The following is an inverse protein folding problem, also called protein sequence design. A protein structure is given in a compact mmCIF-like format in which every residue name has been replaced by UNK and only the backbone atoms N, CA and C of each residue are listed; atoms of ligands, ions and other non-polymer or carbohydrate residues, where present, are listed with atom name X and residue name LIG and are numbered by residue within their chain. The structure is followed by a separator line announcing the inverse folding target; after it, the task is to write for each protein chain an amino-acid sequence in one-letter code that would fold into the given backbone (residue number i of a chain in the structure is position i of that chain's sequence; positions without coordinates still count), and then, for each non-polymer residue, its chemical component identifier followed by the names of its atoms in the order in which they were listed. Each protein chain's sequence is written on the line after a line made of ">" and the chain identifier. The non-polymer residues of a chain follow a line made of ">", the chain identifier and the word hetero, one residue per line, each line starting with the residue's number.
data_IF_061726858349
#
_entry.id   IF_061726858349
#
_cell.length_a   1.000
_cell.length_b   1.000
_cell.length_c   1.000
_cell.angle_alpha   90.00
_cell.angle_beta   90.00
_cell.angle_gamma   90.00
#
_symmetry.space_group_name_H-M   'P 1'
#
loop_
_entity.id
_entity.type
_entity.pdbx_description
1 polymer ?
#
# COMPACT_ATOMS: atom_id res chain seq x y z
N UNK A 1 -39.92 -6.94 -37.67
CA UNK A 1 -40.22 -5.61 -37.72
C UNK A 1 -39.17 -4.96 -37.40
N UNK A 2 -37.77 -4.41 -38.14
CA UNK A 2 -36.64 -3.67 -37.56
C UNK A 2 -37.25 -2.19 -38.02
N UNK A 3 -37.53 -1.01 -37.12
CA UNK A 3 -37.49 0.13 -36.68
C UNK A 3 -36.35 0.76 -37.46
N UNK A 4 -35.92 1.41 -37.94
CA UNK A 4 -35.02 2.21 -37.92
C UNK A 4 -34.55 3.47 -37.56
N UNK A 5 -34.10 4.00 -36.56
CA UNK A 5 -33.99 5.26 -35.95
C UNK A 5 -32.79 6.20 -36.61
N UNK A 6 -33.32 7.30 -37.49
CA UNK A 6 -32.60 7.78 -37.97
C UNK A 6 -32.47 9.39 -37.22
N UNK A 7 -31.31 9.55 -36.40
CA UNK A 7 -31.17 10.45 -35.83
C UNK A 7 -30.03 11.32 -36.51
N UNK A 8 -30.49 12.67 -37.20
CA UNK A 8 -29.90 13.75 -37.72
C UNK A 8 -29.84 14.88 -36.93
N UNK A 9 -28.89 14.80 -35.12
CA UNK A 9 -28.69 16.15 -35.07
C UNK A 9 -27.62 16.94 -35.51
N UNK A 10 -27.75 18.29 -36.35
CA UNK A 10 -26.92 18.85 -36.84
C UNK A 10 -26.61 19.95 -35.57
N UNK A 11 -25.40 19.47 -34.73
CA UNK A 11 -24.78 19.56 -33.19
C UNK A 11 -24.41 21.31 -33.75
N UNK A 12 -24.65 22.16 -33.69
CA UNK A 12 -24.22 23.54 -33.74
C UNK A 12 -23.53 24.06 -32.39
N UNK A 13 -22.01 23.70 -32.73
CA UNK A 13 -21.06 24.44 -32.43
C UNK A 13 -21.30 25.95 -31.94
N UNK A 14 -21.62 26.28 -30.88
CA UNK A 14 -21.85 27.64 -30.38
C UNK A 14 -20.49 28.32 -30.46
N UNK A 15 -20.47 29.48 -31.22
CA UNK A 15 -18.91 29.89 -31.20
C UNK A 15 -18.48 30.83 -29.91
N UNK A 16 -19.37 30.65 -29.03
CA UNK A 16 -18.84 31.12 -27.59
C UNK A 16 -18.36 30.05 -26.71
N UNK A 17 -18.01 28.92 -26.90
CA UNK A 17 -17.24 28.39 -26.69
C UNK A 17 -15.61 28.33 -27.18
N UNK A 18 -15.46 28.49 -28.59
CA UNK A 18 -14.21 29.03 -29.11
C UNK A 18 -13.73 30.11 -27.86
N UNK A 19 -14.05 30.77 -27.80
CA UNK A 19 -13.59 32.13 -26.96
C UNK A 19 -13.20 31.75 -25.39
N UNK A 20 -14.06 31.24 -25.10
CA UNK A 20 -13.52 30.48 -23.56
C UNK A 20 -12.21 29.63 -23.80
N UNK A 21 -12.21 28.54 -24.70
CA UNK A 21 -10.92 28.07 -24.78
C UNK A 21 -9.39 29.09 -25.37
N UNK A 22 -9.69 29.77 -26.01
CA UNK A 22 -8.97 30.72 -26.77
C UNK A 22 -8.32 31.34 -25.22
N UNK A 23 -9.36 32.07 -24.13
CA UNK A 23 -8.88 32.78 -23.06
C UNK A 23 -8.26 32.24 -21.88
N UNK A 24 -8.53 30.76 -21.81
CA UNK A 24 -7.48 29.73 -20.75
C UNK A 24 -6.35 29.35 -21.81
N UNK A 25 -6.29 29.16 -22.91
CA UNK A 25 -4.75 28.58 -23.49
C UNK A 25 -3.90 30.08 -22.96
N UNK A 26 -4.48 31.10 -23.73
CA UNK A 26 -3.34 32.65 -23.32
C UNK A 26 -3.12 32.63 -22.16
N UNK A 27 -4.14 32.53 -20.89
CA UNK A 27 -3.90 32.44 -19.70
C UNK A 27 -2.88 31.09 -19.56
N UNK A 28 -2.61 30.11 -19.88
CA UNK A 28 -1.77 29.12 -19.34
C UNK A 28 -0.27 29.23 -20.15
N UNK A 29 -0.16 30.14 -21.24
CA UNK A 29 0.46 30.41 -21.93
C UNK A 29 1.60 31.69 -21.39
N UNK A 30 0.74 32.46 -20.42
CA UNK A 30 1.20 33.51 -19.70
C UNK A 30 1.91 33.03 -18.63
N UNK A 31 0.82 31.83 -17.93
CA UNK A 31 1.21 31.54 -16.86
C UNK A 31 2.69 30.64 -16.63
N UNK A 32 3.13 30.05 -17.77
CA UNK A 32 4.27 29.38 -18.10
C UNK A 32 5.53 30.35 -18.44
N UNK A 33 4.83 31.60 -19.08
CA UNK A 33 6.13 32.66 -19.26
C UNK A 33 6.82 33.23 -18.04
N UNK A 34 5.66 33.56 -17.37
CA UNK A 34 6.13 34.20 -16.19
C UNK A 34 6.82 33.49 -14.81
N UNK A 35 7.02 32.24 -14.80
CA UNK A 35 7.79 31.29 -14.43
C UNK A 35 9.16 31.62 -14.12
N UNK A 36 9.85 32.83 -13.91
CA UNK A 36 10.91 33.27 -13.71
C UNK A 36 11.77 32.17 -12.99
N UNK A 37 12.30 31.49 -13.36
CA UNK A 37 12.98 30.17 -12.90
C UNK A 37 14.39 31.35 -12.15
N UNK A 38 14.57 30.93 -11.25
CA UNK A 38 15.57 31.70 -10.47
C UNK A 38 17.06 31.42 -11.23
N UNK A 39 17.64 32.81 -11.59
CA UNK A 39 19.28 31.66 -11.95
C UNK A 39 19.90 31.24 -11.12
N UNK A 40 20.23 29.71 -11.55
CA UNK A 40 21.07 28.89 -10.56
C UNK A 40 22.90 29.24 -10.93
N UNK A 41 23.24 30.12 -10.25
CA UNK A 41 24.22 30.60 -10.46
C UNK A 41 24.99 29.05 -9.85
N UNK A 42 25.90 29.02 -10.70
CA UNK A 42 26.40 27.74 -11.29
C UNK A 42 28.21 28.23 -10.87
N UNK A 43 28.29 28.31 -10.01
CA UNK A 43 30.25 28.26 -9.49
C UNK A 43 31.29 26.73 -9.73
N UNK A 44 31.15 26.82 -11.25
CA UNK A 44 31.99 25.68 -11.85
C UNK A 44 33.09 25.23 -11.06
N UNK A 45 33.38 25.15 -9.43
CA UNK A 45 34.16 24.32 -8.97
C UNK A 45 33.83 23.42 -7.81
N UNK A 46 32.75 23.11 -7.20
CA UNK A 46 32.58 22.38 -6.38
C UNK A 46 31.45 21.14 -6.51
N UNK A 47 31.51 20.65 -8.22
CA UNK A 47 30.13 19.63 -8.88
C UNK A 47 30.80 18.14 -8.60
N UNK A 48 32.08 18.03 -7.64
CA UNK A 48 32.87 17.09 -7.43
C UNK A 48 32.75 16.75 -6.34
N UNK A 49 31.98 17.42 -4.88
CA UNK A 49 31.71 17.32 -3.88
C UNK A 49 30.01 16.31 -3.97
N UNK A 50 29.44 16.82 -3.97
CA UNK A 50 28.40 16.84 -4.22
C UNK A 50 27.18 15.75 -5.14
N UNK A 51 27.61 15.70 -6.67
CA UNK A 51 27.48 14.55 -6.69
C UNK A 51 28.05 13.05 -6.40
N UNK A 52 28.61 12.91 -5.10
CA UNK A 52 29.87 12.21 -4.33
C UNK A 52 28.61 11.94 -3.59
N UNK A 53 27.89 13.11 -2.65
CA UNK A 53 27.04 13.25 -1.74
C UNK A 53 25.49 12.76 -2.14
N UNK A 54 25.17 12.91 -2.79
CA UNK A 54 23.79 12.44 -3.64
C UNK A 54 24.13 10.89 -4.11
N UNK A 55 25.11 10.45 -4.88
CA UNK A 55 25.19 8.71 -4.63
C UNK A 55 25.26 8.31 -3.58
N UNK A 56 25.78 8.84 -2.23
CA UNK A 56 26.00 8.28 -0.99
C UNK A 56 24.74 7.94 -0.08
N UNK A 57 23.89 9.57 -0.41
CA UNK A 57 22.61 9.20 -0.09
C UNK A 57 21.52 8.31 -0.90
N UNK A 58 21.70 7.79 -1.82
CA UNK A 58 20.85 6.72 -2.73
C UNK A 58 21.38 5.59 -2.72
N UNK A 59 22.56 5.16 -1.84
CA UNK A 59 22.99 4.15 -1.62
C UNK A 59 22.70 3.69 -0.03
N UNK A 60 22.05 4.72 0.98
CA UNK A 60 21.41 4.52 1.75
C UNK A 60 20.09 3.97 1.74
N UNK A 61 19.21 4.58 0.97
CA UNK A 61 18.01 4.38 0.65
C UNK A 61 17.58 2.48 0.11
N UNK A 62 18.95 1.77 0.06
CA UNK A 62 18.83 0.24 -0.65
C UNK A 62 19.01 -0.32 1.04
N UNK A 63 18.93 0.22 2.31
CA UNK A 63 18.81 -0.11 3.49
C UNK A 63 17.00 -0.34 4.33
N UNK A 64 16.88 -1.68 3.87
CA UNK A 64 15.35 -2.15 4.28
C UNK A 64 15.10 -1.37 5.36
N UNK A 65 13.75 -0.85 5.28
CA UNK A 65 13.20 -0.25 7.09
C UNK A 65 13.97 -1.21 8.35
N UNK A 66 14.29 -0.53 9.58
CA UNK A 66 14.70 -1.30 10.22
C UNK A 66 13.68 -2.23 10.79
N UNK A 67 13.26 -3.08 10.74
CA UNK A 67 12.66 -4.11 11.81
C UNK A 67 12.75 -3.90 13.32
N UNK A 68 11.40 -3.24 13.67
CA UNK A 68 11.27 -3.13 15.42
C UNK A 68 11.79 -4.60 15.88
N UNK A 69 12.72 -4.33 16.65
CA UNK A 69 13.28 -5.12 17.38
C UNK A 69 12.26 -5.50 18.23
N UNK A 70 11.90 -6.77 18.25
CA UNK A 70 10.54 -7.22 19.40
C UNK A 70 12.03 -7.98 20.49
N UNK A 71 11.75 -7.78 21.85
CA UNK A 71 12.98 -7.70 22.88
C UNK A 71 12.69 -9.12 23.36
N UNK A 72 12.85 -10.20 23.18
CA UNK A 72 12.95 -11.47 22.79
C UNK A 72 14.10 -12.45 21.59
N UNK A 73 14.57 -13.03 22.63
CA UNK A 73 16.01 -14.06 22.45
C UNK A 73 15.63 -14.77 20.52
N UNK A 74 14.43 -15.12 20.22
CA UNK A 74 13.86 -15.30 19.24
C UNK A 74 13.78 -14.10 18.13
N UNK A 75 13.77 -13.01 18.19
CA UNK A 75 13.59 -11.84 17.51
C UNK A 75 14.82 -11.65 16.21
N UNK A 76 16.12 -11.85 16.81
CA UNK A 76 17.10 -11.33 15.67
C UNK A 76 17.65 -12.55 15.07
N UNK A 77 17.45 -13.85 14.91
CA UNK A 77 17.06 -15.22 14.28
C UNK A 77 15.85 -14.78 12.47
N UNK A 78 14.59 -14.43 13.34
CA UNK A 78 13.84 -14.62 12.38
C UNK A 78 14.20 -12.86 11.38
N UNK A 79 14.16 -11.73 12.31
CA UNK A 79 14.60 -10.53 11.56
C UNK A 79 16.14 -10.83 10.50
N UNK A 80 17.18 -11.66 10.69
CA UNK A 80 18.22 -12.20 9.67
C UNK A 80 17.45 -13.10 8.58
N UNK A 81 16.22 -13.87 8.67
CA UNK A 81 15.78 -14.55 7.71
C UNK A 81 14.95 -14.03 6.90
N UNK A 82 14.34 -12.71 7.44
CA UNK A 82 13.49 -11.84 6.73
C UNK A 82 14.31 -11.41 5.60
N UNK A 83 15.70 -10.73 6.11
CA UNK A 83 16.27 -9.77 5.87
C UNK A 83 17.05 -10.00 4.40
N UNK A 84 17.77 -11.91 4.62
CA UNK A 84 18.24 -12.66 3.72
C UNK A 84 17.68 -12.81 2.40
N UNK A 85 15.73 -13.23 2.80
CA UNK A 85 14.57 -13.30 1.73
C UNK A 85 14.40 -11.90 1.48
N UNK A 86 14.63 -11.13 1.84
CA UNK A 86 13.90 -9.65 0.99
C UNK A 86 15.07 -9.18 0.19
N UNK A 87 16.48 -9.18 1.07
CA UNK A 87 17.40 -9.00 -0.10
C UNK A 87 17.81 -10.03 -1.40
N UNK A 88 17.61 -11.31 -1.31
CA UNK A 88 17.49 -11.78 -2.29
C UNK A 88 15.77 -12.05 -3.65
N UNK A 89 15.72 -10.80 -3.30
CA UNK A 89 14.11 -10.48 -4.35
C UNK A 89 13.15 -11.34 -4.30
N UNK A 90 12.89 -11.41 -2.80
CA UNK A 90 11.22 -12.67 -2.40
C UNK A 90 10.01 -11.79 -2.61
N UNK A 91 9.51 -12.40 -3.60
CA UNK A 91 8.19 -12.10 -3.38
C UNK A 91 7.22 -12.65 -2.65
N UNK A 92 6.12 -12.13 -2.18
CA UNK A 92 4.97 -13.11 -1.64
C UNK A 92 4.97 -12.99 0.16
N UNK A 93 4.48 -13.55 0.86
CA UNK A 93 3.80 -13.70 2.35
C UNK A 93 4.54 -14.71 3.00
N UNK A 94 5.03 -13.67 4.12
CA UNK A 94 5.90 -14.60 5.45
C UNK A 94 4.60 -14.55 6.77
N UNK A 95 4.80 -15.09 6.91
CA UNK A 95 4.20 -15.12 8.64
C UNK A 95 4.72 -15.88 9.43
N UNK A 96 4.70 -15.51 10.50
CA UNK A 96 5.70 -15.64 11.50
C UNK A 96 4.46 -15.87 13.16
N UNK A 97 4.19 -16.73 13.37
CA UNK A 97 3.71 -17.00 15.11
C UNK A 97 5.17 -16.96 16.01
N UNK A 98 5.18 -15.75 16.68
CA UNK A 98 5.76 -15.86 18.09
C UNK A 98 5.29 -16.83 18.49
N UNK A 99 6.33 -17.39 19.35
CA UNK A 99 6.12 -18.41 20.63
C UNK A 99 5.19 -20.20 19.69
N UNK A 100 6.26 -20.54 18.95
CA UNK A 100 5.61 -21.35 17.64
C UNK A 100 4.56 -22.49 18.24
N UNK A 101 5.09 -22.80 19.75
CA UNK A 101 4.15 -24.07 20.39
C UNK A 101 3.02 -23.40 21.10
N UNK A 102 2.66 -21.58 21.37
CA UNK A 102 1.37 -21.40 21.25
C UNK A 102 0.27 -21.43 20.73
N UNK A 103 0.71 -21.76 19.22
CA UNK A 103 -0.78 -21.67 18.05
C UNK A 103 -1.14 -23.24 17.53
N UNK A 104 -2.14 -23.29 17.42
CA UNK A 104 -2.66 -24.70 16.83
C UNK A 104 -2.99 -24.56 15.58
N UNK A 105 -3.01 -25.86 14.93
CA UNK A 105 -2.92 -25.84 13.14
C UNK A 105 -3.99 -25.17 12.88
N UNK A 106 -5.29 -25.51 13.73
CA UNK A 106 -6.26 -24.54 13.39
C UNK A 106 -6.33 -23.27 13.58
N UNK A 107 -5.90 -22.72 14.47
CA UNK A 107 -5.50 -21.19 14.21
C UNK A 107 -4.42 -20.49 13.53
N UNK A 108 -3.67 -21.60 13.11
CA UNK A 108 -3.04 -21.30 12.28
C UNK A 108 -3.24 -20.72 10.77
N UNK A 109 -4.28 -21.81 10.22
CA UNK A 109 -4.90 -21.62 9.09
C UNK A 109 -6.37 -20.77 9.26
N UNK A 110 -6.58 -20.38 9.90
CA UNK A 110 -7.80 -19.53 10.36
C UNK A 110 -6.96 -18.01 10.14
N UNK A 111 -5.96 -17.67 10.87
CA UNK A 111 -5.30 -16.15 10.73
C UNK A 111 -4.80 -16.29 9.75
N UNK A 112 -4.60 -16.87 9.01
CA UNK A 112 -3.63 -16.89 7.74
C UNK A 112 -5.13 -16.71 6.80
N UNK A 113 -6.21 -17.37 6.56
CA UNK A 113 -7.28 -17.42 5.89
C UNK A 113 -7.86 -16.06 5.93
N UNK A 114 -8.53 -15.42 7.15
CA UNK A 114 -9.33 -14.29 7.41
C UNK A 114 -8.48 -13.00 7.56
N UNK A 115 -7.11 -12.95 7.69
CA UNK A 115 -6.12 -11.89 8.05
C UNK A 115 -4.96 -11.71 6.86
N UNK A 116 -4.04 -13.13 7.31
CA UNK A 116 -3.11 -13.06 6.08
C UNK A 116 -2.86 -12.80 4.32
N UNK A 117 -3.78 -13.55 4.58
CA UNK A 117 -4.32 -13.38 2.53
C UNK A 117 -5.06 -12.51 1.93
N UNK A 118 -5.89 -12.42 2.83
CA UNK A 118 -6.69 -10.94 2.27
C UNK A 118 -5.89 -9.20 2.64
N UNK A 119 -4.72 -9.66 3.99
CA UNK A 119 -4.31 -8.43 4.05
C UNK A 119 -2.93 -8.29 2.99
N UNK A 120 -2.34 -9.35 2.50
CA UNK A 120 -1.76 -9.65 1.26
C UNK A 120 -1.68 -9.13 0.16
N UNK A 121 -3.00 -9.66 -0.45
CA UNK A 121 -3.78 -9.22 -1.69
C UNK A 121 -4.01 -8.38 -1.89
N UNK A 122 -4.82 -7.52 -0.86
CA UNK A 122 -5.39 -5.78 -0.61
C UNK A 122 -3.86 -4.97 -1.36
N UNK A 123 -2.49 -5.04 -0.27
CA UNK A 123 -1.64 -4.70 -0.33
C UNK A 123 -0.68 -4.96 -1.60
N UNK A 124 -1.05 -6.12 -2.28
CA UNK A 124 -0.26 -6.45 -3.50
C UNK A 124 -0.80 -5.43 -4.94
N UNK A 125 -1.80 -5.41 -4.75
CA UNK A 125 -2.69 -4.72 -5.91
C UNK A 125 -2.03 -3.21 -5.73
N UNK A 126 -2.02 -2.76 -4.57
CA UNK A 126 -0.66 -1.34 -4.63
C UNK A 126 0.72 -1.00 -4.73
N UNK A 127 1.14 -2.53 -5.62
CA UNK A 127 2.63 -2.28 -5.77
C UNK A 127 3.24 -2.83 -4.88
N UNK A 128 2.87 -3.67 -3.90
CA UNK A 128 4.00 -4.04 -2.61
C UNK A 128 4.33 -5.90 -2.66
N UNK A 129 5.43 -5.88 -3.14
CA UNK A 129 6.33 -6.99 -3.76
C UNK A 129 6.11 -7.95 -2.79
N UNK A 130 6.27 -7.84 -0.95
CA UNK A 130 6.23 -9.05 -0.02
C UNK A 130 5.42 -8.57 0.84
N UNK A 131 4.69 -9.16 1.64
CA UNK A 131 4.09 -8.86 3.04
C UNK A 131 5.14 -9.60 4.29
N UNK A 132 5.49 -9.24 5.19
CA UNK A 132 5.73 -10.03 6.61
C UNK A 132 4.53 -9.61 7.40
N UNK A 133 4.41 -10.74 8.09
CA UNK A 133 3.12 -10.62 9.16
C UNK A 133 3.61 -11.41 10.88
N UNK A 134 4.47 -10.60 11.12
CA UNK A 134 4.04 -11.20 12.98
C UNK A 134 3.42 -11.43 13.50
N UNK A 135 2.65 -12.37 14.31
CA UNK A 135 1.67 -12.52 14.71
C UNK A 135 2.01 -13.13 16.64
N UNK A 136 1.80 -11.84 17.15
CA UNK A 136 2.12 -12.20 19.07
C UNK A 136 0.52 -12.66 19.51
N UNK A 137 0.50 -13.01 20.84
CA UNK A 137 -0.90 -13.51 21.47
C UNK A 137 -1.30 -12.17 22.37
N UNK A 138 -2.28 -11.69 22.38
CA UNK A 138 -2.86 -10.47 23.26
C UNK A 138 -3.42 -11.04 24.23
N UNK A 139 -2.78 -10.42 25.65
CA UNK A 139 -3.07 -10.68 26.37
C UNK A 139 -4.35 -9.58 27.43
N UNK A 140 -4.51 -8.66 26.55
CA UNK A 140 -5.18 -7.79 27.27
C UNK A 140 -6.75 -8.28 27.04
N UNK A 141 -7.59 -7.41 27.34
CA UNK A 141 -9.30 -7.54 27.12
C UNK A 141 -9.36 -7.09 26.04
N UNK A 142 -10.76 -8.16 24.62
CA UNK A 142 -11.21 -7.32 24.21
C UNK A 142 -10.61 -8.00 22.40
N UNK A 143 -9.85 -8.65 22.37
CA UNK A 143 -8.16 -9.40 21.21
C UNK A 143 -7.97 -10.32 21.49
N UNK A 144 -7.78 -11.12 20.94
CA UNK A 144 -6.94 -12.40 20.67
C UNK A 144 -5.60 -12.24 20.21
N UNK A 145 -4.74 -11.51 19.45
CA UNK A 145 -4.08 -11.18 18.60
C UNK A 145 -3.18 -9.74 18.61
N UNK A 146 -1.93 -9.48 18.64
CA UNK A 146 -1.58 -8.56 18.06
C UNK A 146 -0.66 -8.53 16.89
N UNK A 147 -1.08 -7.89 15.93
CA UNK A 147 -0.48 -8.46 14.68
C UNK A 147 0.33 -6.84 14.07
N UNK A 148 1.79 -7.56 13.59
CA UNK A 148 2.47 -6.50 13.28
C UNK A 148 2.81 -6.74 11.73
N UNK A 149 2.51 -5.93 10.85
CA UNK A 149 2.83 -6.17 9.22
C UNK A 149 3.65 -4.98 8.55
N UNK A 150 4.34 -5.83 7.69
CA UNK A 150 5.52 -4.90 6.89
C UNK A 150 4.73 -5.34 5.96
N UNK A 151 4.97 -3.91 4.84
CA UNK A 151 4.73 -4.48 3.01
C UNK A 151 5.91 -3.84 2.50
N UNK A 152 6.66 -4.40 1.47
CA UNK A 152 7.66 -3.86 0.64
C UNK A 152 6.92 -2.13 0.28
N UNK A 153 7.96 -1.52 0.37
CA UNK A 153 7.00 0.18 -0.11
C UNK A 153 7.47 0.88 1.21
N UNK A 154 7.54 0.14 2.22
CA UNK A 154 7.70 0.95 3.53
C UNK A 154 6.47 0.97 4.52
N UNK A 155 5.72 0.33 3.88
CA UNK A 155 4.17 0.15 4.87
C UNK A 155 4.51 -0.50 5.74
N UNK A 156 4.26 0.05 7.34
CA UNK A 156 4.49 -0.19 8.21
C UNK A 156 3.34 -0.23 9.27
N UNK A 157 2.68 -1.53 9.58
CA UNK A 157 1.07 -1.22 10.46
C UNK A 157 0.94 -2.18 11.56
N UNK A 158 0.37 -2.01 12.98
CA UNK A 158 0.14 -2.99 13.59
C UNK A 158 -1.50 -2.83 14.31
N UNK A 159 -1.79 -3.87 14.48
CA UNK A 159 -3.66 -3.72 15.23
C UNK A 159 -3.44 -4.80 15.91
N UNK A 160 -4.90 -4.89 16.71
CA UNK A 160 -5.18 -5.89 17.75
C UNK A 160 -6.05 -6.50 17.10
N UNK A 161 -6.42 -7.70 17.12
CA UNK A 161 -7.13 -8.81 15.89
C UNK A 161 -7.89 -9.77 17.03
N UNK A 162 -8.92 -10.11 16.48
CA UNK A 162 -9.72 -11.66 16.67
C UNK A 162 -10.41 -11.18 18.03
N UNK A 163 -11.46 -10.13 18.32
CA UNK A 163 -12.53 -9.44 19.07
C UNK A 163 -13.57 -10.61 18.98
N UNK A 164 -14.18 -11.19 17.92
CA UNK A 164 -15.45 -12.47 18.03
C UNK A 164 -14.45 -13.85 18.05
N UNK A 165 -15.26 -15.21 18.04
CA UNK A 165 -15.59 -16.15 18.21
C UNK A 165 -16.50 -16.46 17.62
N UNK A 166 -16.31 -17.08 16.30
CA UNK A 166 -15.15 -17.29 15.33
C UNK A 166 -14.40 -16.32 14.93
N UNK A 167 -13.36 -16.26 14.94
CA UNK A 167 -12.66 -15.59 14.26
C UNK A 167 -13.06 -14.72 13.18
N UNK A 168 -13.13 -13.40 13.66
CA UNK A 168 -13.69 -12.05 12.09
C UNK A 168 -12.63 -12.09 11.12
N UNK A 169 -13.50 -11.37 9.93
CA UNK A 169 -12.79 -11.53 8.57
C UNK A 169 -11.92 -9.74 8.91
N UNK A 170 -10.43 -10.01 8.94
CA UNK A 170 -9.77 -8.85 8.49
C UNK A 170 -10.85 -7.71 7.33
N UNK A 171 -10.74 -6.45 8.03
CA UNK A 171 -10.99 -5.29 7.07
C UNK A 171 -10.07 -3.74 7.06
N UNK A 172 -10.05 -3.83 6.14
CA UNK A 172 -8.78 -2.57 5.50
C UNK A 172 -9.42 -1.22 5.93
N UNK A 173 -8.78 -0.65 6.93
CA UNK A 173 -8.70 0.84 7.58
C UNK A 173 -8.43 1.81 6.65
N UNK A 174 -9.81 2.84 6.11
CA UNK A 174 -9.40 3.80 5.37
C UNK A 174 -9.94 5.16 5.79
N UNK A 175 -9.32 5.87 5.75
CA UNK A 175 -9.62 7.42 5.59
C UNK A 175 -11.09 7.71 4.90
N UNK A 176 -11.60 7.14 4.04
CA UNK A 176 -12.53 7.73 3.52
C UNK A 176 -12.98 5.85 2.87
N UNK A 177 -13.77 5.88 1.93
CA UNK A 177 -14.03 4.47 1.40
C UNK A 177 -12.65 3.98 0.95
N UNK A 178 -12.97 2.27 1.48
CA UNK A 178 -11.77 1.41 0.83
C UNK A 178 -11.77 1.28 -0.61
N UNK A 179 -11.43 1.32 -1.44
CA UNK A 179 -11.21 1.03 -2.82
C UNK A 179 -10.82 -0.80 -3.33
N UNK A 180 -11.73 -1.81 -3.49
CA UNK A 180 -11.18 -2.66 -4.00
C UNK A 180 -11.21 -2.90 -5.58
N UNK A 181 -10.21 -3.84 -5.90
CA UNK A 181 -10.15 -3.93 -7.25
C UNK A 181 -11.00 -5.17 -7.56
N UNK A 182 -11.42 -5.37 -9.16
CA UNK A 182 -12.45 -6.99 -9.02
C UNK A 182 -11.79 -8.29 -8.84
N UNK A 183 -10.57 -8.33 -8.84
CA UNK A 183 -9.70 -8.94 -8.53
C UNK A 183 -9.56 -9.69 -7.01
N UNK A 184 -9.89 -8.70 -6.34
CA UNK A 184 -10.01 -8.50 -4.64
C UNK A 184 -11.13 -9.29 -4.19
N UNK A 185 -12.58 -8.40 -4.59
CA UNK A 185 -13.97 -8.20 -4.42
C UNK A 185 -14.27 -10.00 -5.19
N UNK A 186 -13.57 -10.77 -5.91
CA UNK A 186 -13.70 -12.06 -6.39
C UNK A 186 -12.85 -13.42 -5.20
N UNK A 187 -12.19 -12.75 -4.98
CA UNK A 187 -10.99 -13.59 -4.56
C UNK A 187 -11.21 -13.54 -2.71
N UNK A 188 -12.12 -12.32 -2.17
CA UNK A 188 -12.17 -12.42 -0.89
C UNK A 188 -13.59 -11.35 -0.77
N UNK A 189 -14.37 -12.18 -1.24
CA UNK A 189 -15.95 -11.03 -1.11
C UNK A 189 -16.58 -11.14 0.61
N UNK A 190 -15.95 -12.11 0.84
CA UNK A 190 -16.30 -12.36 2.79
C UNK A 190 -15.61 -10.77 3.21
N UNK A 191 -14.38 -10.83 3.19
CA UNK A 191 -13.78 -8.98 3.04
C UNK A 191 -14.11 -8.02 3.04
N UNK A 192 -14.89 -7.57 1.95
CA UNK A 192 -16.03 -6.87 1.22
C UNK A 192 -17.04 -6.44 2.16
N UNK A 193 -17.61 -7.89 2.21
CA UNK A 193 -19.34 -7.75 3.35
C UNK A 193 -19.08 -7.34 4.52
N UNK A 194 -17.79 -7.74 5.15
CA UNK A 194 -17.53 -7.33 6.11
C UNK A 194 -17.27 -5.43 6.81
N UNK A 195 -16.20 -5.11 5.74
CA UNK A 195 -16.23 -3.98 5.48
C UNK A 195 -17.74 -3.19 5.32
N UNK A 196 -18.34 -3.40 4.76
CA UNK A 196 -19.41 -2.77 3.53
C UNK A 196 -20.90 -2.92 4.85
N UNK A 197 -20.82 -4.01 6.07
CA UNK A 197 -21.72 -4.37 6.78
C UNK A 197 -21.13 -3.92 8.41
N UNK A 198 -19.71 -2.98 8.51
CA UNK A 198 -19.33 -2.10 9.32
C UNK A 198 -19.35 -0.65 9.50
N UNK A 199 -19.68 0.36 8.20
CA UNK A 199 -20.34 1.31 7.70
C UNK A 199 -21.80 1.61 7.82
#
# INVERSE_FOLDING_TARGET
>A
MQENIKIRGKVGISPMFFIIFFAVAIGFVFYLKNREVPPSNTNVKESNTEVKRLERDRDQTKKPPAIPSSNGEGSAEQEKIIGEKVDAGYRGMIIIFKDEGSFSETERQEIRKKVAEPFFDYNFDNKTEYTLMQIDRYTGEGYKYNIYAYAGGGIQTSFLFGSVDPLEWWTPECMNECLFTPEFEKNHPEVVSAYKSGL
#
